data_IF_328585651052
#
_entry.id   IF_328585651052
#
_cell.length_a   1.000
_cell.length_b   1.000
_cell.length_c   1.000
_cell.angle_alpha   90.00
_cell.angle_beta   90.00
_cell.angle_gamma   90.00
#
_symmetry.space_group_name_H-M   'P 1'
#
loop_
_entity.id
_entity.type
_entity.pdbx_description
1 polymer ?
#
# COMPACT_ATOMS: atom_id res chain seq x y z
N UNK A 1 -34.57 -58.17 -20.43
CA UNK A 1 -34.83 -57.17 -19.43
C UNK A 1 -33.54 -56.88 -19.34
N UNK A 2 -32.33 -57.46 -18.37
CA UNK A 2 -30.88 -56.87 -17.97
C UNK A 2 -30.19 -56.29 -18.81
N UNK A 3 -30.11 -56.35 -19.76
CA UNK A 3 -29.06 -56.01 -21.32
C UNK A 3 -29.41 -54.43 -21.18
N UNK A 4 -31.14 -54.32 -21.31
CA UNK A 4 -31.52 -52.53 -21.48
C UNK A 4 -31.26 -51.75 -20.00
N UNK A 5 -30.95 -52.15 -19.37
CA UNK A 5 -30.64 -51.64 -17.64
C UNK A 5 -29.33 -51.12 -17.26
N UNK A 6 -28.36 -52.35 -18.18
CA UNK A 6 -27.07 -51.64 -18.37
C UNK A 6 -26.65 -50.33 -19.52
N UNK A 7 -27.19 -51.09 -20.32
CA UNK A 7 -26.93 -49.86 -21.20
C UNK A 7 -27.32 -48.77 -21.02
N UNK A 8 -28.31 -48.69 -20.00
CA UNK A 8 -28.71 -47.38 -19.34
C UNK A 8 -28.04 -46.68 -18.42
N UNK A 9 -27.64 -47.67 -17.47
CA UNK A 9 -26.90 -47.05 -16.52
C UNK A 9 -24.99 -46.72 -17.45
N UNK A 10 -24.97 -46.99 -18.35
CA UNK A 10 -23.32 -46.54 -19.45
C UNK A 10 -23.37 -45.46 -19.99
N UNK A 11 -24.84 -45.30 -19.94
CA UNK A 11 -25.23 -43.72 -21.13
C UNK A 11 -25.13 -43.04 -19.75
N UNK A 12 -26.08 -43.35 -18.69
CA UNK A 12 -25.65 -42.31 -17.69
C UNK A 12 -24.36 -41.88 -17.37
N UNK A 13 -23.75 -43.30 -16.51
CA UNK A 13 -22.16 -42.62 -16.56
C UNK A 13 -21.45 -42.49 -17.47
N UNK A 14 -21.58 -42.47 -18.38
CA UNK A 14 -20.68 -41.45 -19.83
C UNK A 14 -21.30 -39.98 -19.35
N UNK A 15 -22.87 -39.51 -19.87
CA UNK A 15 -22.96 -38.05 -19.18
C UNK A 15 -22.04 -37.82 -18.48
N UNK A 16 -22.46 -38.75 -17.11
CA UNK A 16 -21.57 -38.23 -15.84
C UNK A 16 -19.90 -37.85 -16.18
N UNK A 17 -19.31 -38.71 -16.78
CA UNK A 17 -18.11 -38.36 -16.93
C UNK A 17 -17.57 -37.09 -17.92
N UNK A 18 -18.37 -37.11 -18.99
CA UNK A 18 -18.11 -35.56 -19.85
C UNK A 18 -18.58 -34.85 -19.34
N UNK A 19 -19.48 -34.55 -18.65
CA UNK A 19 -20.01 -33.22 -17.55
C UNK A 19 -18.64 -32.92 -16.24
N UNK A 20 -18.14 -34.23 -16.01
CA UNK A 20 -16.84 -34.10 -14.97
C UNK A 20 -15.97 -33.48 -15.71
N UNK A 21 -15.64 -33.97 -16.88
CA UNK A 21 -14.60 -33.51 -17.53
C UNK A 21 -14.05 -31.76 -18.06
N UNK A 22 -15.56 -31.45 -18.41
CA UNK A 22 -16.10 -30.17 -18.87
C UNK A 22 -15.79 -29.16 -17.62
N UNK A 23 -16.20 -29.67 -16.27
CA UNK A 23 -16.27 -28.92 -15.08
C UNK A 23 -14.56 -29.10 -15.18
N UNK A 24 -13.82 -30.17 -15.03
CA UNK A 24 -12.76 -29.90 -14.73
C UNK A 24 -11.35 -28.94 -15.69
N UNK A 25 -11.98 -29.15 -16.70
CA UNK A 25 -10.96 -28.39 -17.96
C UNK A 25 -11.53 -26.58 -17.83
N UNK A 26 -12.84 -26.16 -17.05
CA UNK A 26 -12.94 -25.16 -16.21
C UNK A 26 -12.50 -24.45 -15.22
N UNK A 27 -12.22 -25.76 -14.13
CA UNK A 27 -11.38 -25.45 -13.14
C UNK A 27 -10.08 -24.84 -13.68
N UNK A 28 -9.54 -26.01 -14.37
CA UNK A 28 -8.06 -25.41 -14.60
C UNK A 28 -7.96 -24.47 -15.49
N UNK A 29 -8.76 -24.12 -16.08
CA UNK A 29 -8.30 -22.68 -17.07
C UNK A 29 -8.70 -21.49 -16.02
N UNK A 30 -9.84 -21.59 -14.72
CA UNK A 30 -10.06 -20.45 -13.67
C UNK A 30 -7.97 -20.98 -12.94
N UNK A 31 -7.61 -21.76 -12.62
CA UNK A 31 -6.24 -21.65 -11.97
C UNK A 31 -4.82 -21.25 -12.72
N UNK A 32 -5.13 -21.60 -13.91
CA UNK A 32 -4.03 -20.66 -14.86
C UNK A 32 -4.19 -19.06 -14.85
N UNK A 33 -5.33 -18.46 -14.27
CA UNK A 33 -5.69 -17.07 -14.56
C UNK A 33 -5.70 -16.49 -13.21
N UNK A 34 -5.65 -17.43 -12.30
CA UNK A 34 -5.22 -16.96 -10.36
C UNK A 34 -3.79 -16.44 -9.97
N UNK A 35 -2.62 -16.81 -10.72
CA UNK A 35 -1.77 -15.67 -10.27
C UNK A 35 -1.63 -14.90 -11.40
N UNK A 36 -2.32 -14.21 -12.45
CA UNK A 36 -2.28 -13.17 -12.87
C UNK A 36 -3.08 -12.46 -12.06
N UNK A 37 -3.63 -12.74 -11.74
CA UNK A 37 -4.67 -11.66 -10.87
C UNK A 37 -3.97 -11.25 -9.23
N UNK A 38 -3.70 -12.26 -8.91
CA UNK A 38 -2.64 -12.11 -7.81
C UNK A 38 -1.66 -11.37 -8.13
N UNK A 39 -1.01 -10.94 -9.28
CA UNK A 39 0.15 -9.74 -9.50
C UNK A 39 -0.35 -8.62 -9.62
N UNK A 40 -1.72 -8.65 -10.60
CA UNK A 40 -2.38 -7.32 -10.68
C UNK A 40 -3.09 -6.87 -9.38
N UNK A 41 -3.36 -7.75 -8.37
CA UNK A 41 -3.91 -7.06 -7.13
C UNK A 41 -3.05 -6.67 -6.16
N UNK A 42 -1.65 -7.12 -6.31
CA UNK A 42 -0.32 -6.83 -5.70
C UNK A 42 -0.23 -5.49 -6.85
N UNK A 43 0.02 -5.28 -7.79
CA UNK A 43 0.55 -4.28 -8.65
C UNK A 43 -0.37 -2.96 -7.87
N UNK A 44 -1.96 -3.25 -8.21
CA UNK A 44 -3.05 -2.35 -7.71
C UNK A 44 -2.72 -1.67 -6.36
N UNK A 45 -2.49 -2.31 -5.40
CA UNK A 45 -2.49 -1.79 -3.95
C UNK A 45 -0.84 -1.43 -3.43
N UNK A 46 0.08 -1.79 -4.68
CA UNK A 46 1.34 -0.83 -4.51
C UNK A 46 0.89 0.31 -5.07
N UNK A 47 0.16 0.71 -6.38
CA UNK A 47 -0.18 1.99 -6.58
C UNK A 47 -0.82 2.46 -5.85
N UNK A 48 -1.55 1.62 -4.84
CA UNK A 48 -3.00 2.84 -3.98
C UNK A 48 -2.51 3.16 -3.14
N UNK A 49 -1.26 2.76 -2.62
CA UNK A 49 -0.08 3.10 -1.26
C UNK A 49 0.69 4.52 -1.56
N UNK A 50 1.24 4.60 -2.89
CA UNK A 50 1.33 5.50 -3.50
C UNK A 50 1.10 6.78 -3.59
N UNK A 51 -0.30 6.75 -4.41
CA UNK A 51 -1.41 7.78 -4.01
C UNK A 51 -1.65 7.80 -2.44
N UNK A 52 -1.72 7.45 -2.21
CA UNK A 52 -2.25 7.42 -0.59
C UNK A 52 -0.81 8.75 0.05
N UNK A 53 0.46 8.02 0.31
CA UNK A 53 1.42 8.60 0.28
C UNK A 53 1.60 10.27 -0.61
N UNK A 54 1.35 10.43 -1.26
CA UNK A 54 1.23 11.63 -1.69
C UNK A 54 0.41 12.59 -1.79
N UNK A 55 -0.94 12.12 -1.52
CA UNK A 55 -2.38 12.69 -1.04
C UNK A 55 -1.76 12.91 0.87
N UNK A 56 -1.31 11.87 1.60
CA UNK A 56 -0.51 12.84 2.95
C UNK A 56 0.65 13.59 3.22
N UNK A 57 1.37 13.44 1.62
CA UNK A 57 3.10 13.96 2.15
C UNK A 57 2.67 15.39 2.51
N UNK A 58 2.04 16.30 2.28
CA UNK A 58 1.63 17.87 2.63
C UNK A 58 1.10 17.66 4.15
N UNK A 59 0.20 16.94 4.81
CA UNK A 59 -0.58 16.55 6.05
C UNK A 59 0.48 16.59 7.11
N UNK A 60 0.50 17.45 8.19
CA UNK A 60 1.38 17.25 9.74
C UNK A 60 0.24 16.36 10.40
N UNK A 61 0.70 15.41 11.17
CA UNK A 61 -0.03 15.09 12.24
C UNK A 61 0.05 15.52 13.81
N UNK A 62 -0.16 15.80 14.58
CA UNK A 62 -0.69 16.38 15.85
C UNK A 62 -0.65 15.23 16.44
N UNK A 63 0.19 15.15 17.83
CA UNK A 63 -0.21 13.86 18.84
C UNK A 63 0.03 14.84 19.91
N UNK A 64 -0.84 14.35 21.01
CA UNK A 64 -0.50 15.08 22.33
C UNK A 64 -1.31 16.44 22.98
N UNK A 65 -1.74 17.30 21.50
CA UNK A 65 -2.66 18.22 21.90
C UNK A 65 -3.61 18.56 22.55
N UNK A 66 -3.73 18.89 23.78
CA UNK A 66 -4.86 18.59 25.09
C UNK A 66 -6.12 18.98 24.20
N UNK A 67 -6.82 18.18 24.26
CA UNK A 67 -8.79 18.63 24.03
C UNK A 67 -9.10 20.11 24.30
N UNK A 68 -9.90 20.76 23.21
CA UNK A 68 -9.87 22.17 23.35
C UNK A 68 -9.15 23.53 24.23
N UNK A 69 -7.71 22.59 24.08
CA UNK A 69 -7.25 24.34 24.05
C UNK A 69 -7.19 24.80 22.97
N UNK A 70 -7.29 24.66 21.93
CA UNK A 70 -7.51 25.41 20.83
C UNK A 70 -8.99 26.53 20.47
N UNK A 71 -9.82 26.49 21.84
CA UNK A 71 -10.79 27.10 21.92
C UNK A 71 -11.79 27.09 20.25
N UNK A 72 -11.78 28.55 19.90
CA UNK A 72 -13.09 28.52 19.10
C UNK A 72 -12.67 28.62 17.49
N UNK A 73 -10.83 28.87 17.21
CA UNK A 73 -10.36 28.38 16.41
C UNK A 73 -9.09 27.95 16.27
N UNK A 74 -8.69 26.95 15.68
CA UNK A 74 -7.71 26.12 15.57
C UNK A 74 -6.35 26.87 14.83
N UNK A 75 -7.08 28.00 14.30
CA UNK A 75 -6.12 28.65 13.19
C UNK A 75 -5.00 29.41 14.10
N UNK A 76 -5.71 30.41 14.89
CA UNK A 76 -4.95 31.00 15.81
C UNK A 76 -4.16 30.03 16.87
N UNK A 77 -4.92 29.58 17.55
CA UNK A 77 -4.25 28.58 18.23
C UNK A 77 -2.65 27.89 18.01
N UNK A 78 -2.70 27.23 16.22
CA UNK A 78 -1.74 26.97 15.63
C UNK A 78 -0.63 28.33 15.12
N UNK A 79 -1.37 29.13 15.19
CA UNK A 79 -0.17 30.63 14.99
C UNK A 79 0.55 30.64 16.23
N UNK A 80 -0.30 30.55 17.39
CA UNK A 80 0.53 30.78 18.67
C UNK A 80 1.38 29.64 19.01
N UNK A 81 0.78 28.58 18.83
CA UNK A 81 1.47 27.26 18.95
C UNK A 81 2.99 26.57 17.96
N UNK A 82 2.97 27.32 16.53
CA UNK A 82 3.72 26.78 15.90
C UNK A 82 5.08 27.39 16.41
N UNK A 83 5.23 28.54 16.38
CA UNK A 83 6.26 29.60 16.80
C UNK A 83 6.68 28.74 18.20
N UNK A 84 6.32 28.36 19.20
CA UNK A 84 6.48 27.61 20.51
C UNK A 84 7.34 26.09 20.29
N UNK A 85 6.56 25.32 19.45
CA UNK A 85 6.98 24.27 18.75
C UNK A 85 8.45 24.12 17.73
N UNK A 86 8.49 25.87 17.21
CA UNK A 86 9.51 26.34 16.64
C UNK A 86 10.52 26.78 16.85
N UNK A 87 10.91 26.74 18.30
CA UNK A 87 12.14 27.16 18.93
C UNK A 87 13.39 26.53 18.43
N UNK A 88 13.35 25.12 17.90
CA UNK A 88 14.07 24.75 17.10
C UNK A 88 14.31 25.79 16.13
N UNK A 89 15.32 26.74 16.41
CA UNK A 89 15.76 27.55 15.50
C UNK A 89 15.67 26.94 13.78
N UNK A 90 14.47 27.67 12.82
CA UNK A 90 14.55 27.86 11.50
C UNK A 90 15.42 29.02 11.28
N UNK A 91 16.59 28.54 11.59
CA UNK A 91 17.77 29.31 11.26
C UNK A 91 17.76 29.97 9.92
N UNK A 92 17.70 31.34 9.59
CA UNK A 92 17.67 31.88 8.62
C UNK A 92 18.67 31.72 7.41
N UNK A 93 18.80 30.48 7.01
CA UNK A 93 19.98 29.79 5.97
C UNK A 93 19.41 29.76 4.56
N UNK A 94 17.73 29.43 4.49
CA UNK A 94 17.14 29.22 3.27
C UNK A 94 17.49 30.48 2.30
N UNK A 95 17.94 31.76 2.90
CA UNK A 95 18.42 32.61 1.59
C UNK A 95 19.59 33.13 1.65
N UNK A 96 20.06 32.94 0.27
CA UNK A 96 21.99 33.23 0.22
C UNK A 96 22.74 32.22 0.41
N UNK A 97 23.17 31.48 -0.61
CA UNK A 97 24.54 31.02 -0.99
C UNK A 97 25.08 29.52 -0.19
N UNK A 98 24.92 29.13 -1.68
CA UNK A 98 25.65 27.75 -1.91
C UNK A 98 25.82 26.47 -0.72
N UNK A 99 26.25 25.15 -0.94
CA UNK A 99 26.13 23.72 -0.25
C UNK A 99 26.56 24.18 0.83
N UNK A 100 26.41 24.14 1.94
CA UNK A 100 27.40 23.93 3.24
C UNK A 100 26.72 22.98 3.83
N UNK A 101 27.54 21.69 3.91
CA UNK A 101 27.78 20.92 5.11
C UNK A 101 26.56 20.66 5.78
N UNK A 102 26.09 19.28 5.41
CA UNK A 102 24.77 18.85 6.61
C UNK A 102 25.48 18.70 7.81
N UNK A 103 24.90 19.78 8.81
CA UNK A 103 24.86 19.87 10.36
C UNK A 103 25.55 18.16 10.72
N UNK A 104 26.58 18.14 11.77
CA UNK A 104 26.88 16.98 12.29
C UNK A 104 26.09 15.96 12.34
N UNK A 105 25.25 16.41 13.44
CA UNK A 105 23.81 15.93 13.90
C UNK A 105 22.83 15.41 12.77
N UNK A 106 22.99 15.91 12.18
CA UNK A 106 21.79 15.58 10.62
C UNK A 106 22.21 14.59 9.87
N UNK A 107 23.33 14.70 9.63
CA UNK A 107 24.39 13.39 9.11
C UNK A 107 24.04 12.16 10.02
N UNK A 108 24.31 12.39 11.27
CA UNK A 108 24.41 11.39 12.60
C UNK A 108 22.77 10.63 11.69
N UNK A 109 22.28 11.20 12.39
CA UNK A 109 20.42 10.74 12.04
C UNK A 109 20.42 10.44 10.62
N UNK A 110 20.21 11.16 9.74
CA UNK A 110 20.16 10.37 8.55
C UNK A 110 20.87 8.72 8.23
N UNK A 111 22.07 8.76 8.81
CA UNK A 111 23.50 7.29 8.67
C UNK A 111 22.93 6.46 9.76
N UNK A 112 22.10 6.58 10.83
CA UNK A 112 21.57 5.62 11.68
C UNK A 112 19.63 5.33 11.21
N UNK A 113 19.40 6.17 10.45
CA UNK A 113 17.85 5.08 9.10
C UNK A 113 18.64 3.91 8.80
N UNK A 114 18.11 3.37 9.12
CA UNK A 114 17.54 2.05 8.19
C UNK A 114 17.38 2.00 6.64
N UNK A 115 18.61 1.78 5.84
CA UNK A 115 18.48 2.11 4.55
C UNK A 115 17.78 1.03 4.39
N UNK A 116 16.58 0.77 4.40
CA UNK A 116 15.62 0.19 3.11
C UNK A 116 16.10 -0.17 1.28
N UNK A 117 16.58 -1.04 1.63
CA UNK A 117 17.31 -1.45 0.09
C UNK A 117 16.35 -1.18 -0.91
N UNK A 118 16.42 -0.05 -1.48
CA UNK A 118 16.57 0.38 -2.97
C UNK A 118 16.93 -0.52 -3.97
N UNK A 119 16.29 -1.40 -4.57
CA UNK A 119 16.93 -2.04 -5.67
C UNK A 119 16.99 -1.27 -6.85
N UNK A 120 18.17 -1.12 -7.61
CA UNK A 120 19.20 -0.96 -8.54
C UNK A 120 17.89 -0.62 -9.76
N UNK A 121 17.79 -0.07 -10.37
CA UNK A 121 17.14 0.36 -11.41
C UNK A 121 17.76 -0.88 -12.64
N UNK A 122 16.71 -1.61 -13.49
CA UNK A 122 17.31 -2.54 -14.11
C UNK A 122 16.78 -1.38 -15.91
#
# INVERSE_FOLDING_TARGET
MASHSIRSDIASFHNKVTNLNHRLTHVEGQLTVLPERDLEIQFLCAKLMDLEDRRQSSNVHFFGIPERKEGTDVRDYLRELLPELTDLAFSQHWSSNGPTELVPSMKQFLESLPRHRMLPPS
#
